data_IF_546494373793
#
_entry.id   IF_546494373793
#
_cell.length_a   1.000
_cell.length_b   1.000
_cell.length_c   1.000
_cell.angle_alpha   90.00
_cell.angle_beta   90.00
_cell.angle_gamma   90.00
#
_symmetry.space_group_name_H-M   'P 1'
#
loop_
_entity.id
_entity.type
_entity.pdbx_description
1 polymer ?
#
# COMPACT_ATOMS: atom_id res chain seq x y z
N UNK A 1 -11.96 30.05 17.31
CA UNK A 1 -11.23 29.58 16.59
C UNK A 1 -11.54 28.70 16.48
N UNK A 2 -12.95 27.70 16.59
CA UNK A 2 -12.00 26.30 16.45
C UNK A 2 -12.18 25.70 15.38
N UNK A 3 -11.03 24.82 15.24
CA UNK A 3 -10.44 24.12 14.03
C UNK A 3 -11.30 23.04 14.11
N UNK A 4 -12.42 22.78 13.07
CA UNK A 4 -13.02 21.78 12.24
C UNK A 4 -12.48 20.89 12.59
N UNK A 5 -13.20 20.08 13.24
CA UNK A 5 -12.92 18.61 13.19
C UNK A 5 -13.74 18.25 11.85
N UNK A 6 -12.90 17.38 10.86
CA UNK A 6 -13.32 16.72 9.76
C UNK A 6 -13.83 16.01 10.07
N UNK A 7 -15.24 15.82 9.44
CA UNK A 7 -16.64 14.64 9.31
C UNK A 7 -16.21 13.78 8.54
N UNK A 8 -15.36 12.76 8.55
CA UNK A 8 -15.06 11.63 7.75
C UNK A 8 -16.73 11.25 7.67
N UNK A 9 -17.51 12.12 7.01
CA UNK A 9 -18.91 11.22 7.04
C UNK A 9 -19.04 9.40 6.54
N UNK A 10 -19.04 9.21 7.01
CA UNK A 10 -19.33 7.47 7.01
C UNK A 10 -19.91 7.25 5.83
N UNK A 11 -19.75 7.37 4.69
CA UNK A 11 -20.47 7.20 3.24
C UNK A 11 -19.04 6.08 3.09
N UNK A 12 -19.98 4.10 2.83
CA UNK A 12 -18.95 3.85 2.52
C UNK A 12 -18.95 4.01 1.13
N UNK A 13 -17.60 4.32 0.50
CA UNK A 13 -17.26 4.85 -1.14
C UNK A 13 -16.90 3.39 -2.17
N UNK A 14 -16.91 1.93 -1.25
CA UNK A 14 -16.28 0.85 -1.70
C UNK A 14 -15.96 0.02 -0.92
N UNK A 15 -15.58 -1.49 -1.28
CA UNK A 15 -15.25 -2.89 -1.02
C UNK A 15 -13.73 -3.08 -1.35
N UNK A 16 -13.14 -3.98 -0.72
CA UNK A 16 -12.37 -4.92 -1.38
C UNK A 16 -13.09 -6.33 -1.15
N UNK A 17 -13.06 -6.71 -2.46
CA UNK A 17 -13.77 -8.04 -2.94
C UNK A 17 -12.13 -8.87 -3.37
N UNK A 18 -12.76 -10.17 -2.59
CA UNK A 18 -11.26 -11.56 -3.19
C UNK A 18 -11.97 -12.43 -3.60
N UNK A 19 -11.64 -12.77 -4.95
CA UNK A 19 -12.17 -14.05 -5.86
C UNK A 19 -11.20 -14.88 -5.89
N UNK A 20 -12.05 -16.07 -5.30
CA UNK A 20 -11.25 -17.61 -5.42
C UNK A 20 -11.89 -18.64 -6.76
N UNK A 21 -11.18 -18.78 -7.50
CA UNK A 21 -11.80 -19.50 -8.91
C UNK A 21 -11.22 -20.87 -8.40
N UNK A 22 -12.60 -21.20 -8.00
CA UNK A 22 -12.99 -22.90 -7.61
C UNK A 22 -12.59 -23.85 -8.39
N UNK A 23 -13.31 -23.84 -9.98
CA UNK A 23 -13.19 -24.30 -11.13
C UNK A 23 -12.91 -23.82 -12.48
N UNK A 24 -11.70 -24.42 -12.82
CA UNK A 24 -10.89 -24.06 -13.72
C UNK A 24 -10.54 -25.36 -14.89
N UNK A 25 -11.09 -25.15 -16.14
CA UNK A 25 -10.60 -26.28 -16.81
C UNK A 25 -9.80 -26.17 -18.14
N UNK A 26 -9.41 -24.42 -18.08
CA UNK A 26 -8.80 -23.75 -18.99
C UNK A 26 -7.25 -23.65 -18.61
N UNK A 27 -6.92 -23.11 -17.60
CA UNK A 27 -5.92 -22.99 -16.68
C UNK A 27 -5.52 -23.61 -15.05
N UNK A 28 -4.51 -22.84 -14.36
CA UNK A 28 -4.65 -23.80 -13.24
C UNK A 28 -5.92 -23.31 -12.00
N UNK A 29 -6.02 -24.40 -11.81
CA UNK A 29 -7.71 -23.85 -10.65
C UNK A 29 -6.68 -22.96 -9.17
N UNK A 30 -8.14 -22.69 -8.35
CA UNK A 30 -7.34 -22.03 -6.92
C UNK A 30 -6.50 -20.94 -6.83
N UNK A 31 -6.31 -20.50 -8.44
CA UNK A 31 -6.16 -18.76 -8.42
C UNK A 31 -6.82 -17.61 -7.39
N UNK A 32 -6.62 -17.04 -6.49
CA UNK A 32 -7.09 -15.79 -6.12
C UNK A 32 -7.20 -14.19 -6.38
N UNK A 33 -7.60 -13.67 -6.77
CA UNK A 33 -7.77 -11.96 -7.28
C UNK A 33 -8.38 -11.21 -6.12
N UNK A 34 -7.87 -9.91 -5.55
CA UNK A 34 -8.18 -9.38 -5.04
C UNK A 34 -8.65 -7.71 -5.51
N UNK A 35 -9.59 -7.18 -5.81
CA UNK A 35 -9.64 -5.62 -6.26
C UNK A 35 -10.51 -4.55 -5.78
N UNK A 36 -10.81 -3.75 -5.83
CA UNK A 36 -11.46 -2.95 -4.56
C UNK A 36 -12.72 -3.07 -6.07
N UNK A 37 -13.98 -2.81 -5.09
CA UNK A 37 -15.03 -2.20 -6.01
C UNK A 37 -15.73 -0.78 -5.47
N UNK A 38 -15.89 0.07 -6.32
CA UNK A 38 -15.96 1.64 -6.26
C UNK A 38 -17.94 1.46 -6.38
N UNK A 39 -18.43 1.75 -5.33
CA UNK A 39 -19.98 1.48 -5.60
C UNK A 39 -20.65 2.63 -6.88
N UNK A 40 -21.55 2.49 -7.75
CA UNK A 40 -21.53 2.97 -8.50
C UNK A 40 -20.79 3.43 -10.15
N UNK A 41 -19.37 2.85 -9.89
CA UNK A 41 -18.52 2.76 -11.15
C UNK A 41 -17.99 1.20 -11.31
N UNK A 42 -18.51 0.44 -10.54
CA UNK A 42 -17.57 -0.70 -10.52
C UNK A 42 -16.28 -1.02 -10.29
N UNK A 43 -15.91 -2.27 -10.81
CA UNK A 43 -14.21 -2.45 -10.67
C UNK A 43 -13.36 -1.44 -11.02
N UNK A 44 -12.52 -1.33 -9.97
CA UNK A 44 -11.65 -0.29 -10.09
C UNK A 44 -10.19 -0.21 -10.86
N UNK A 45 -10.15 -1.08 -12.17
CA UNK A 45 -8.83 -1.32 -12.81
C UNK A 45 -7.62 -0.33 -12.55
N UNK A 46 -7.99 0.94 -12.34
CA UNK A 46 -6.79 1.69 -11.86
C UNK A 46 -6.44 1.43 -10.90
N UNK A 47 -6.55 0.96 -9.45
CA UNK A 47 -6.51 0.49 -8.82
C UNK A 47 -5.48 -1.13 -9.00
N UNK A 48 -6.47 -1.45 -9.30
CA UNK A 48 -5.59 -3.05 -10.18
C UNK A 48 -3.89 -2.79 -10.25
N UNK A 49 -3.91 -2.01 -11.44
CA UNK A 49 -3.07 -1.47 -12.13
C UNK A 49 -1.53 -1.62 -11.31
N UNK A 50 -2.26 -0.40 -10.22
CA UNK A 50 -1.40 -0.14 -9.26
C UNK A 50 -1.05 -1.00 -8.34
N UNK A 51 -1.45 -1.90 -7.86
CA UNK A 51 -1.34 -2.90 -6.99
C UNK A 51 -0.21 -3.91 -7.78
N UNK A 52 -0.53 -4.17 -8.70
CA UNK A 52 0.03 -5.45 -9.47
C UNK A 52 1.48 -4.03 -9.85
N UNK A 53 1.74 -3.22 -10.20
CA UNK A 53 2.79 -2.25 -10.54
C UNK A 53 3.05 -2.21 -9.48
N UNK A 54 3.14 -1.96 -7.93
CA UNK A 54 3.96 -2.44 -6.77
C UNK A 54 4.21 -3.83 -6.84
N UNK A 55 3.26 -4.74 -6.61
CA UNK A 55 4.19 -5.70 -6.57
C UNK A 55 5.35 -6.23 -7.92
N UNK A 56 5.48 -6.07 -8.54
CA UNK A 56 6.14 -6.40 -9.70
C UNK A 56 7.56 -5.22 -10.14
N UNK A 57 7.66 -4.22 -8.92
CA UNK A 57 8.55 -3.16 -8.74
C UNK A 57 8.14 -2.25 -10.26
N UNK A 58 7.42 -1.99 -10.64
CA UNK A 58 7.38 -1.13 -11.79
C UNK A 58 6.57 0.79 -11.24
N UNK A 59 6.12 0.43 -10.31
CA UNK A 59 5.80 2.03 -9.53
C UNK A 59 6.82 1.35 -8.28
N UNK A 60 7.13 2.14 -7.75
CA UNK A 60 8.53 2.39 -6.08
C UNK A 60 8.05 3.13 -5.58
N UNK A 61 7.82 2.80 -4.32
CA UNK A 61 7.23 3.60 -3.45
C UNK A 61 8.49 4.46 -3.10
N UNK A 62 8.23 5.68 -2.71
CA UNK A 62 9.63 6.44 -2.51
C UNK A 62 9.58 6.91 -0.89
N UNK A 63 9.78 6.88 0.00
CA UNK A 63 9.50 7.05 1.31
C UNK A 63 7.79 6.99 2.02
N UNK A 64 7.97 7.12 2.70
CA UNK A 64 6.45 6.66 3.57
C UNK A 64 4.98 6.76 2.92
N UNK A 65 4.85 7.93 2.39
CA UNK A 65 3.55 8.20 1.48
C UNK A 65 3.95 9.05 0.37
N UNK A 66 4.78 8.66 -0.15
CA UNK A 66 5.19 8.68 -2.09
C UNK A 66 5.01 7.32 -3.08
N UNK A 67 4.88 8.01 -4.33
CA UNK A 67 5.09 6.83 -5.35
C UNK A 67 5.65 7.60 -5.90
N UNK A 68 6.37 6.65 -6.84
CA UNK A 68 7.56 7.23 -8.15
C UNK A 68 6.50 6.40 -9.03
N UNK A 69 6.23 7.11 -9.96
CA UNK A 69 5.84 6.16 -11.85
C UNK A 69 6.50 7.23 -12.94
N UNK A 70 7.69 6.42 -14.12
CA UNK A 70 7.81 7.19 -15.15
C UNK A 70 8.06 8.44 -14.66
N UNK A 71 9.17 8.75 -13.83
CA UNK A 71 10.08 10.04 -13.42
C UNK A 71 9.50 11.16 -12.54
N UNK A 72 7.34 10.75 -12.56
CA UNK A 72 6.78 11.58 -11.65
C UNK A 72 6.54 10.93 -10.18
N UNK A 73 6.39 11.86 -9.12
CA UNK A 73 5.97 11.62 -7.73
C UNK A 73 4.86 12.14 -7.60
N UNK A 74 3.61 11.06 -6.28
CA UNK A 74 2.83 11.23 -6.44
C UNK A 74 2.31 10.85 -4.98
N UNK A 75 1.66 11.62 -4.33
CA UNK A 75 1.56 11.89 -3.24
C UNK A 75 0.02 10.76 -2.66
N UNK A 76 0.59 9.50 -2.44
CA UNK A 76 -0.74 8.60 -1.45
C UNK A 76 -1.24 8.13 -3.01
N UNK A 77 -2.03 6.87 -2.43
CA UNK A 77 -2.67 5.71 -3.39
C UNK A 77 -3.26 6.50 -4.44
N UNK A 78 -4.28 7.57 -3.97
CA UNK A 78 -5.11 8.14 -5.09
C UNK A 78 -5.10 9.10 -5.81
N UNK A 79 -3.99 9.65 -5.80
CA UNK A 79 -3.29 10.71 -6.55
C UNK A 79 -3.04 9.76 -7.68
N UNK A 80 -2.26 8.37 -7.63
CA UNK A 80 -1.73 7.81 -8.90
C UNK A 80 -3.21 7.22 -9.26
N UNK A 81 -4.25 6.97 -9.22
CA UNK A 81 -4.99 6.13 -9.43
C UNK A 81 -5.91 7.23 -10.32
N UNK A 82 -5.98 8.54 -9.96
CA UNK A 82 -6.26 9.55 -10.70
C UNK A 82 -5.65 9.86 -11.85
N UNK A 83 -4.32 9.62 -12.01
CA UNK A 83 -3.50 10.14 -13.04
C UNK A 83 -3.85 8.46 -14.00
N UNK A 84 -3.62 7.52 -13.43
CA UNK A 84 -3.72 6.60 -14.16
C UNK A 84 -5.16 6.79 -14.99
N UNK A 85 -6.26 7.11 -14.32
CA UNK A 85 -7.76 6.90 -14.90
C UNK A 85 -7.51 8.91 -15.88
N UNK A 86 -6.98 9.23 -16.04
CA UNK A 86 -6.83 10.23 -16.45
C UNK A 86 -6.12 10.28 -18.18
N UNK A 87 -4.87 9.46 -18.04
CA UNK A 87 -4.29 9.30 -19.11
C UNK A 87 -3.94 7.73 -19.63
N UNK A 88 -5.45 7.36 -20.00
CA UNK A 88 -5.15 6.42 -20.84
C UNK A 88 -4.44 5.40 -21.32
N UNK A 89 -3.83 5.94 -22.33
CA UNK A 89 -2.50 5.76 -23.27
C UNK A 89 -1.40 5.06 -21.87
N UNK A 90 -0.84 5.76 -21.30
CA UNK A 90 -0.38 4.93 -20.09
C UNK A 90 -0.60 3.77 -19.21
N UNK A 91 -1.69 3.81 -18.88
CA UNK A 91 -2.66 3.20 -18.05
C UNK A 91 -2.44 1.55 -19.33
N UNK A 92 -2.80 1.85 -20.33
CA UNK A 92 -2.39 0.70 -21.75
C UNK A 92 -1.14 0.17 -21.29
N UNK A 93 0.24 1.26 -21.37
CA UNK A 93 1.44 0.54 -21.72
C UNK A 93 1.81 -0.27 -20.32
N UNK A 94 1.38 0.41 -19.04
CA UNK A 94 1.45 -0.25 -17.71
C UNK A 94 0.96 -1.68 -17.94
N UNK A 95 0.02 -1.59 -18.49
CA UNK A 95 -0.92 -2.90 -18.20
C UNK A 95 0.10 -4.06 -19.51
N UNK A 96 0.18 -3.67 -20.55
CA UNK A 96 0.87 -4.48 -21.61
C UNK A 96 1.96 -5.20 -20.89
N UNK A 97 3.11 -4.16 -20.21
CA UNK A 97 4.01 -4.44 -19.74
C UNK A 97 3.80 -5.40 -18.35
N UNK A 98 2.83 -5.10 -17.55
CA UNK A 98 2.62 -6.57 -16.43
C UNK A 98 1.87 -7.68 -17.34
N UNK A 99 1.13 -7.42 -18.44
CA UNK A 99 0.87 -8.73 -18.89
C UNK A 99 2.06 -9.83 -19.16
N UNK A 100 3.13 -9.15 -20.13
CA UNK A 100 4.41 -9.54 -20.24
C UNK A 100 4.81 -10.21 -19.01
N UNK A 101 5.16 -9.23 -17.97
CA UNK A 101 5.85 -9.92 -16.74
C UNK A 101 4.97 -11.37 -16.02
N UNK A 102 4.06 -11.15 -16.08
CA UNK A 102 2.72 -12.26 -15.68
C UNK A 102 3.12 -13.52 -16.22
N UNK A 103 3.31 -13.35 -17.77
CA UNK A 103 3.05 -14.55 -18.67
C UNK A 103 4.22 -15.14 -18.62
N UNK A 104 5.10 -14.77 -18.68
CA UNK A 104 6.91 -15.09 -18.44
C UNK A 104 6.91 -16.26 -17.21
N UNK A 105 6.85 -15.81 -16.23
CA UNK A 105 7.03 -16.46 -14.40
C UNK A 105 5.98 -17.64 -14.57
N UNK A 106 6.63 -19.06 -14.51
CA UNK A 106 5.53 -20.19 -13.93
C UNK A 106 5.23 -19.61 -12.58
N UNK A 107 4.08 -20.66 -11.98
CA UNK A 107 3.35 -20.99 -10.94
C UNK A 107 4.69 -20.80 -9.48
N UNK A 108 5.05 -20.10 -9.61
CA UNK A 108 5.81 -19.92 -8.06
C UNK A 108 4.72 -20.12 -6.53
N UNK A 109 4.77 -21.90 -5.92
CA UNK A 109 4.52 -22.22 -5.06
C UNK A 109 4.11 -20.82 -4.10
N UNK A 110 3.07 -21.43 -3.52
CA UNK A 110 2.73 -19.85 -2.22
C UNK A 110 3.91 -20.20 -1.12
N UNK A 111 4.72 -19.14 -1.11
CA UNK A 111 5.88 -18.72 0.17
C UNK A 111 4.83 -18.34 0.51
N UNK A 112 4.95 -18.31 1.83
CA UNK A 112 4.40 -17.95 3.40
C UNK A 112 5.33 -16.18 3.54
N UNK A 113 3.93 -15.84 3.30
CA UNK A 113 4.60 -14.13 3.88
C UNK A 113 4.53 -14.01 5.06
N UNK A 114 6.23 -14.25 5.22
CA UNK A 114 6.63 -13.10 6.62
C UNK A 114 5.97 -12.03 6.76
N UNK A 115 5.10 -11.65 7.20
CA UNK A 115 5.05 -10.58 8.35
C UNK A 115 6.22 -9.83 8.50
N UNK A 116 6.38 -9.03 7.91
CA UNK A 116 7.77 -8.04 8.09
C UNK A 116 6.70 -6.89 8.71
N UNK A 117 6.54 -7.37 10.29
CA UNK A 117 6.58 -5.87 11.11
C UNK A 117 7.33 -4.84 11.48
N UNK A 118 7.49 -3.76 10.16
CA UNK A 118 8.32 -2.71 10.45
C UNK A 118 8.18 -2.28 11.59
N UNK A 119 8.68 -2.62 12.92
CA UNK A 119 9.11 -2.66 14.34
C UNK A 119 10.70 -1.26 13.63
N UNK A 120 10.23 0.37 13.27
CA UNK A 120 10.88 0.76 13.33
C UNK A 120 10.72 1.51 14.90
N UNK A 121 11.73 1.33 15.72
CA UNK A 121 12.43 1.89 17.50
C UNK A 121 12.14 3.00 16.92
N UNK A 122 11.11 4.21 17.80
CA UNK A 122 10.90 5.08 18.48
C UNK A 122 12.17 5.32 19.08
N UNK A 123 13.50 5.56 18.96
CA UNK A 123 13.88 6.28 19.82
C UNK A 123 13.99 7.18 20.99
N UNK A 124 13.44 7.04 22.13
CA UNK A 124 13.33 7.60 23.00
C UNK A 124 14.66 8.34 23.06
N UNK A 125 14.29 9.69 22.64
CA UNK A 125 15.55 10.66 23.18
C UNK A 125 15.22 10.65 24.69
N UNK A 126 15.85 10.06 25.72
CA UNK A 126 15.54 11.10 26.86
C UNK A 126 15.95 12.43 27.07
N UNK A 127 15.07 13.61 27.25
CA UNK A 127 16.01 14.92 27.68
C UNK A 127 16.20 15.04 29.10
N UNK A 128 17.58 14.60 29.21
CA UNK A 128 18.27 15.38 30.33
C UNK A 128 17.95 16.39 31.42
N UNK A 129 17.08 16.55 32.33
CA UNK A 129 17.11 17.77 32.93
C UNK A 129 16.42 17.36 34.45
N UNK A 130 16.95 18.14 35.71
CA UNK A 130 16.07 18.47 37.26
C UNK A 130 16.46 16.77 37.86
N UNK A 131 17.72 17.09 38.49
CA UNK A 131 17.72 17.38 39.84
C UNK A 131 16.93 16.51 41.04
N UNK A 132 17.37 15.44 41.70
CA UNK A 132 16.96 15.19 43.39
C UNK A 132 17.88 14.59 43.55
N UNK A 133 19.12 14.10 42.79
CA UNK A 133 19.75 13.23 44.06
C UNK A 133 21.15 13.03 44.71
N UNK A 134 21.08 14.66 45.09
CA UNK A 134 22.18 15.42 45.97
C UNK A 134 21.76 15.49 46.95
N UNK A 135 20.73 14.46 47.32
CA UNK A 135 20.21 14.25 49.53
C UNK A 135 19.81 13.62 49.73
N UNK A 136 20.20 12.65 49.67
CA UNK A 136 20.19 11.26 50.50
C UNK A 136 21.41 10.15 50.50
N UNK A 137 22.49 10.62 49.63
CA UNK A 137 23.35 9.08 49.37
C UNK A 137 24.97 9.90 50.49
N UNK A 138 24.99 10.95 50.93
CA UNK A 138 26.23 11.10 51.72
C UNK A 138 26.35 11.72 52.98
N UNK A 139 25.21 11.01 53.62
CA UNK A 139 25.26 10.83 55.23
C UNK A 139 25.02 9.20 55.65
N UNK A 140 25.91 8.27 55.54
CA UNK A 140 26.29 6.73 55.93
C UNK A 140 26.52 6.22 54.88
N UNK A 141 28.16 6.17 54.37
CA UNK A 141 29.07 4.97 54.66
C UNK A 141 30.37 5.85 54.66
#
# INVERSE_FOLDING_TARGET
>A
MEMMTMNFCVQIIGSQVTVKIVKNKHAPPFRTAQFELEFGKGICRSSELFDLGLKHKLVKKTGGAYYSFNEQQFHGKDAVKAFLTKNESVAKELEMELRRLIQTEPPRKPEAEDDLLDDSPEEIVRPETSSEEDMAAIIRA
#
